data_IF_353372041711
#
_entry.id   IF_353372041711
#
_cell.length_a   1.000
_cell.length_b   1.000
_cell.length_c   1.000
_cell.angle_alpha   90.00
_cell.angle_beta   90.00
_cell.angle_gamma   90.00
#
_symmetry.space_group_name_H-M   'P 1'
#
loop_
_entity.id
_entity.type
_entity.pdbx_description
1 polymer ?
#
# COMPACT_ATOMS: atom_id res chain seq x y z
N UNK A 1 0.31 -13.66 62.36
CA UNK A 1 -0.65 -12.86 61.08
C UNK A 1 -0.11 -11.62 61.16
N UNK A 2 0.59 -11.35 59.86
CA UNK A 2 0.86 -10.38 59.08
C UNK A 2 1.43 -10.31 57.56
N UNK A 3 0.77 -10.66 56.56
CA UNK A 3 1.02 -10.61 55.23
C UNK A 3 0.28 -9.46 54.12
N UNK A 4 -0.98 -9.32 54.91
CA UNK A 4 -2.07 -8.70 54.10
C UNK A 4 -1.29 -6.97 53.29
N UNK A 5 -0.89 -6.06 54.45
CA UNK A 5 -0.52 -5.16 54.32
C UNK A 5 0.62 -4.75 53.50
N UNK A 6 1.20 -5.86 53.15
CA UNK A 6 2.40 -5.75 51.66
C UNK A 6 1.78 -5.85 50.21
N UNK A 7 0.85 -6.46 50.12
CA UNK A 7 -0.29 -7.07 48.68
C UNK A 7 -0.77 -5.70 48.40
N UNK A 8 -1.16 -4.51 49.22
CA UNK A 8 -1.97 -3.49 48.71
C UNK A 8 -0.61 -2.06 48.49
N UNK A 9 0.46 -2.46 48.70
CA UNK A 9 1.36 -1.31 48.80
C UNK A 9 2.01 -1.95 47.11
N UNK A 10 1.89 -3.09 47.01
CA UNK A 10 2.58 -3.52 45.45
C UNK A 10 1.61 -3.28 44.43
N UNK A 11 0.37 -3.24 44.79
CA UNK A 11 -0.72 -3.19 43.84
C UNK A 11 -0.93 -1.25 43.77
N UNK A 12 -0.73 -0.70 44.65
CA UNK A 12 -0.84 0.64 44.24
C UNK A 12 0.22 1.20 43.70
N UNK A 13 1.63 0.41 43.76
CA UNK A 13 2.53 0.95 42.94
C UNK A 13 2.45 0.49 41.55
N UNK A 14 2.15 -0.94 41.24
CA UNK A 14 1.67 -1.48 39.86
C UNK A 14 0.89 -0.05 39.12
N UNK A 15 -0.33 0.04 40.27
CA UNK A 15 -1.57 1.29 39.53
C UNK A 15 -0.75 2.30 39.23
N UNK A 16 0.05 3.13 39.64
CA UNK A 16 0.87 4.40 39.90
C UNK A 16 1.54 3.83 38.41
N UNK A 17 2.78 3.10 38.65
CA UNK A 17 3.40 2.84 37.20
C UNK A 17 2.87 2.29 36.06
N UNK A 18 1.80 1.85 35.99
CA UNK A 18 0.80 1.60 34.85
C UNK A 18 -0.31 3.08 34.42
N UNK A 19 -0.29 4.14 35.35
CA UNK A 19 -0.94 4.91 34.90
C UNK A 19 -0.08 5.65 34.39
N UNK A 20 1.36 6.28 34.61
CA UNK A 20 2.54 7.00 34.19
C UNK A 20 2.90 6.37 33.28
N UNK A 21 2.67 4.93 32.90
CA UNK A 21 3.14 4.25 31.47
C UNK A 21 1.92 4.83 30.51
N UNK A 22 1.22 4.35 30.60
CA UNK A 22 -0.19 4.55 29.98
C UNK A 22 -0.70 6.17 29.70
N UNK A 23 0.07 7.15 30.23
CA UNK A 23 0.15 8.46 30.22
C UNK A 23 1.22 8.93 29.27
N UNK A 24 2.34 8.48 29.02
CA UNK A 24 3.10 8.69 28.14
C UNK A 24 3.13 8.09 27.23
N UNK A 25 2.87 6.67 26.75
CA UNK A 25 1.96 6.14 25.80
C UNK A 25 1.06 6.91 25.23
N UNK A 26 0.31 7.48 25.73
CA UNK A 26 -0.77 8.29 25.12
C UNK A 26 -0.28 9.71 24.76
N UNK A 27 0.46 10.58 25.43
CA UNK A 27 1.43 11.58 25.31
C UNK A 27 2.37 11.65 23.61
N UNK A 28 2.97 10.38 23.79
CA UNK A 28 3.52 10.26 22.48
C UNK A 28 2.35 9.83 21.32
N UNK A 29 1.76 9.30 21.42
CA UNK A 29 0.31 9.47 20.44
C UNK A 29 -0.07 10.46 20.22
N UNK A 30 -0.44 11.18 20.96
CA UNK A 30 -1.23 12.19 21.04
C UNK A 30 -0.08 13.46 19.95
N UNK A 31 1.39 13.35 20.21
CA UNK A 31 2.51 14.33 19.51
C UNK A 31 2.46 13.44 18.36
N UNK A 32 2.46 12.20 17.58
CA UNK A 32 2.63 12.04 16.67
C UNK A 32 1.05 12.24 15.67
N UNK A 33 0.52 12.29 16.16
CA UNK A 33 -0.90 12.76 15.90
C UNK A 33 -0.97 14.26 15.35
N UNK A 34 -0.32 15.18 16.49
CA UNK A 34 -0.54 16.28 15.59
C UNK A 34 0.30 17.15 15.34
N UNK A 35 1.65 16.24 14.92
CA UNK A 35 2.48 16.57 14.25
C UNK A 35 2.06 16.14 12.34
N UNK A 36 1.64 14.81 12.07
CA UNK A 36 0.89 14.55 11.49
C UNK A 36 -0.26 16.12 10.56
N UNK A 37 -1.34 16.01 12.47
CA UNK A 37 -1.72 17.58 11.49
C UNK A 37 -1.45 18.48 10.79
N UNK A 38 0.08 19.24 11.44
CA UNK A 38 0.69 20.11 10.91
C UNK A 38 1.49 20.10 9.76
N UNK A 39 1.70 18.82 9.79
CA UNK A 39 2.90 18.46 8.14
C UNK A 39 1.13 18.68 6.96
N UNK A 40 0.17 18.15 7.22
CA UNK A 40 -1.04 17.75 6.10
C UNK A 40 -1.12 19.20 6.41
N UNK A 41 -1.77 19.77 7.40
CA UNK A 41 -2.35 21.15 7.43
C UNK A 41 -1.31 22.40 6.57
N UNK A 42 0.30 22.47 6.82
CA UNK A 42 0.63 23.22 5.95
C UNK A 42 1.06 22.92 4.41
N UNK A 43 0.88 21.46 3.95
CA UNK A 43 1.01 20.89 2.74
C UNK A 43 -0.57 21.76 1.87
N UNK A 44 -1.78 21.93 2.62
CA UNK A 44 -3.21 22.38 2.07
C UNK A 44 -2.89 23.47 2.53
N UNK A 45 -2.61 24.63 2.81
CA UNK A 45 -2.13 25.64 2.92
C UNK A 45 -1.30 26.22 1.98
N UNK A 46 -0.45 25.43 1.95
CA UNK A 46 0.54 26.26 0.83
C UNK A 46 0.48 25.26 -1.00
N UNK A 47 -0.41 23.96 -0.73
CA UNK A 47 -0.82 23.73 -1.82
C UNK A 47 -2.25 23.97 -2.38
N UNK A 48 -2.94 23.99 -1.73
CA UNK A 48 -4.37 24.70 -1.95
C UNK A 48 -4.36 25.65 -2.97
N UNK A 49 -3.61 26.74 -2.74
CA UNK A 49 -3.47 28.18 -3.68
C UNK A 49 -2.73 27.98 -4.91
N UNK A 50 -2.54 26.68 -5.56
CA UNK A 50 -1.57 26.33 -6.67
C UNK A 50 -2.55 25.40 -7.39
N UNK A 51 -3.95 24.98 -7.04
CA UNK A 51 -4.42 24.18 -7.32
C UNK A 51 -5.45 24.95 -8.50
N UNK A 52 -5.36 24.51 -9.60
CA UNK A 52 -6.84 25.05 -10.52
C UNK A 52 -6.76 24.43 -11.25
N UNK A 53 -7.58 24.15 -12.27
CA UNK A 53 -8.01 23.16 -13.16
C UNK A 53 -7.08 23.37 -14.23
N UNK A 54 -6.03 24.07 -14.58
CA UNK A 54 -5.08 23.98 -15.55
C UNK A 54 -4.24 23.36 -14.93
N UNK A 55 -3.78 23.33 -13.74
CA UNK A 55 -3.12 22.15 -12.99
C UNK A 55 -2.95 20.80 -13.31
N UNK A 56 -4.28 20.96 -12.90
CA UNK A 56 -4.56 19.32 -12.72
C UNK A 56 -4.75 19.17 -13.99
N UNK A 57 -5.04 19.69 -15.49
CA UNK A 57 -5.43 19.20 -16.88
C UNK A 57 -3.91 19.13 -18.34
N UNK A 58 -3.33 20.15 -17.74
CA UNK A 58 -2.24 20.49 -17.90
C UNK A 58 -0.66 19.78 -18.59
N UNK A 59 -0.02 19.78 -19.49
CA UNK A 59 1.41 18.93 -19.03
C UNK A 59 2.38 20.04 -18.52
N UNK A 60 3.02 19.70 -17.88
CA UNK A 60 4.35 20.23 -17.30
C UNK A 60 5.02 21.12 -18.49
N UNK A 61 5.53 22.37 -18.05
CA UNK A 61 5.73 23.32 -18.80
C UNK A 61 7.21 24.11 -18.41
N UNK A 62 7.68 24.48 -18.62
CA UNK A 62 9.33 25.45 -18.91
C UNK A 62 10.18 24.89 -17.36
N UNK A 63 10.29 23.45 -18.11
CA UNK A 63 11.09 22.27 -16.42
C UNK A 63 10.70 22.13 -15.39
N UNK A 64 9.25 21.99 -15.47
CA UNK A 64 8.64 21.99 -14.39
C UNK A 64 8.03 23.35 -13.43
N UNK A 65 8.05 24.70 -13.81
CA UNK A 65 8.13 25.69 -13.28
C UNK A 65 7.11 26.24 -13.05
N UNK A 66 6.34 25.89 -14.54
CA UNK A 66 4.55 26.12 -14.58
C UNK A 66 3.67 24.86 -15.41
N UNK A 67 2.53 25.14 -15.70
CA UNK A 67 1.79 24.24 -16.25
C UNK A 67 1.28 23.18 -15.47
N UNK A 68 1.16 21.99 -15.47
CA UNK A 68 0.11 21.02 -15.15
C UNK A 68 1.03 20.31 -14.44
N UNK A 69 -0.03 18.51 -14.03
CA UNK A 69 0.69 17.31 -13.62
C UNK A 69 -0.41 16.53 -13.93
N UNK A 70 -0.85 16.67 -15.29
CA UNK A 70 -2.00 15.50 -15.81
C UNK A 70 -1.43 14.43 -16.31
N UNK A 71 0.37 14.58 -17.12
CA UNK A 71 0.57 13.20 -17.19
C UNK A 71 1.17 12.42 -16.03
N UNK A 72 1.87 13.16 -14.35
CA UNK A 72 2.18 12.26 -13.73
C UNK A 72 0.84 12.05 -12.93
N UNK A 73 0.08 12.37 -13.23
CA UNK A 73 -1.46 11.95 -12.56
C UNK A 73 -1.61 10.71 -13.34
N UNK A 74 -2.08 10.23 -14.66
CA UNK A 74 -2.44 9.28 -15.48
C UNK A 74 -1.70 8.35 -15.22
N UNK A 75 -0.03 8.54 -15.11
CA UNK A 75 1.16 7.71 -15.28
C UNK A 75 1.05 6.92 -13.71
N UNK A 76 0.99 7.55 -12.81
CA UNK A 76 0.49 7.23 -11.28
C UNK A 76 -0.63 6.01 -11.27
N UNK A 77 -1.90 6.10 -12.02
CA UNK A 77 -2.99 5.14 -12.39
C UNK A 77 -2.65 4.17 -12.67
N UNK A 78 -1.77 4.22 -14.00
CA UNK A 78 -1.49 3.42 -14.75
C UNK A 78 -0.65 2.04 -13.78
N UNK A 79 0.41 2.75 -13.17
CA UNK A 79 0.84 2.02 -12.17
C UNK A 79 0.56 1.37 -11.20
N UNK A 80 -0.70 2.18 -10.70
CA UNK A 80 -1.41 1.34 -9.05
C UNK A 80 -2.47 0.46 -10.06
N UNK A 81 -2.88 0.59 -11.16
CA UNK A 81 -3.91 -0.18 -11.74
C UNK A 81 -3.13 -1.85 -12.33
N UNK A 82 -1.59 -1.69 -12.95
CA UNK A 82 -1.02 -2.39 -13.33
C UNK A 82 -0.75 -2.96 -12.12
N UNK A 83 0.27 -2.65 -11.56
CA UNK A 83 0.80 -3.70 -10.31
C UNK A 83 -0.40 -3.91 -9.59
N UNK A 84 -1.84 -3.35 -9.30
CA UNK A 84 -2.60 -4.45 -8.82
C UNK A 84 -3.45 -5.43 -9.42
N UNK A 85 -3.63 -5.42 -10.93
CA UNK A 85 -4.05 -6.63 -11.59
C UNK A 85 -3.11 -7.51 -11.59
N UNK A 86 -1.44 -7.60 -11.28
CA UNK A 86 -0.84 -8.49 -11.27
C UNK A 86 -0.66 -8.45 -9.70
N UNK A 87 -0.41 -8.33 -8.92
CA UNK A 87 -0.26 -8.55 -7.32
C UNK A 87 -1.50 -9.24 -7.09
N UNK A 88 -2.49 -8.91 -6.76
CA UNK A 88 -3.65 -9.40 -6.48
C UNK A 88 -4.17 -10.66 -6.80
N UNK A 89 -4.36 -11.00 -8.13
CA UNK A 89 -4.67 -12.61 -8.31
C UNK A 89 -3.45 -13.51 -7.80
N UNK A 90 -2.06 -13.07 -8.07
CA UNK A 90 -1.16 -13.52 -7.32
C UNK A 90 -1.01 -14.11 -6.09
N UNK A 91 -1.03 -12.87 -4.98
CA UNK A 91 -0.67 -12.82 -4.07
C UNK A 91 -1.90 -13.67 -3.38
N UNK A 92 -3.43 -13.18 -3.60
CA UNK A 92 -4.52 -13.72 -3.06
C UNK A 92 -4.84 -15.18 -3.64
N UNK A 93 -4.14 -15.66 -4.36
CA UNK A 93 -4.10 -17.39 -4.87
C UNK A 93 -2.66 -17.72 -3.86
N UNK A 94 -1.95 -17.37 -3.63
CA UNK A 94 -0.71 -17.58 -3.03
C UNK A 94 -1.33 -17.66 -1.70
N UNK A 95 -2.08 -16.74 -0.89
CA UNK A 95 -2.28 -16.98 0.59
C UNK A 95 -3.17 -17.76 0.81
N UNK A 96 -3.90 -18.24 -0.19
CA UNK A 96 -5.39 -19.55 -0.18
C UNK A 96 -4.31 -20.55 -0.33
N UNK A 97 -3.74 -20.74 -1.35
CA UNK A 97 -2.87 -22.29 -1.18
C UNK A 97 -1.98 -22.49 0.10
N UNK A 98 -1.29 -21.08 0.58
CA UNK A 98 -0.28 -21.25 1.69
C UNK A 98 -1.59 -21.29 3.36
N UNK A 99 -2.52 -21.26 2.84
CA UNK A 99 -3.07 -21.68 4.40
C UNK A 99 -4.28 -22.99 4.41
N UNK A 100 -5.00 -23.11 3.01
CA UNK A 100 -5.74 -24.20 2.73
C UNK A 100 -5.46 -25.56 2.35
N UNK A 101 -4.43 -25.27 1.69
CA UNK A 101 -3.65 -26.09 0.71
C UNK A 101 -2.19 -27.04 1.45
N UNK A 102 -1.18 -25.92 2.06
CA UNK A 102 -0.42 -26.29 2.51
C UNK A 102 -0.26 -27.29 3.33
N UNK A 103 0.59 -28.57 3.58
CA UNK A 103 0.54 -28.62 4.76
C UNK A 103 2.09 -28.42 5.58
N UNK A 104 2.17 -28.20 7.02
CA UNK A 104 3.37 -27.85 7.63
C UNK A 104 4.59 -28.47 7.29
N UNK A 105 5.15 -28.80 6.19
CA UNK A 105 6.37 -28.67 5.67
C UNK A 105 7.19 -28.12 5.91
N UNK A 106 8.59 -28.58 5.65
CA UNK A 106 10.23 -27.95 5.64
C UNK A 106 10.08 -26.64 4.38
N UNK A 107 9.68 -27.37 3.55
CA UNK A 107 9.18 -25.95 2.22
C UNK A 107 8.25 -24.97 2.94
N UNK A 108 7.10 -25.30 2.83
CA UNK A 108 5.97 -24.44 3.83
C UNK A 108 7.09 -23.17 4.73
N UNK A 109 7.09 -23.56 5.54
CA UNK A 109 8.10 -22.98 6.64
C UNK A 109 9.20 -22.23 6.24
N UNK A 110 9.89 -22.65 5.00
CA UNK A 110 10.94 -21.78 4.24
C UNK A 110 10.01 -20.45 3.41
N UNK A 111 9.34 -21.23 2.74
CA UNK A 111 8.37 -19.85 1.91
C UNK A 111 8.30 -19.14 2.70
N UNK A 112 7.14 -19.07 3.61
CA UNK A 112 6.98 -17.85 4.73
C UNK A 112 7.80 -17.15 5.53
N UNK A 113 9.05 -18.17 5.68
CA UNK A 113 10.46 -17.09 6.08
C UNK A 113 10.77 -16.33 4.89
N UNK A 114 10.54 -17.01 3.45
CA UNK A 114 11.29 -15.76 2.96
C UNK A 114 10.46 -14.64 2.51
N UNK A 115 8.73 -14.59 2.31
CA UNK A 115 7.69 -13.99 2.29
C UNK A 115 7.83 -12.70 3.31
N UNK A 116 8.09 -13.37 4.33
CA UNK A 116 7.91 -12.65 5.90
C UNK A 116 9.60 -11.11 5.59
N UNK A 117 10.36 -11.75 5.22
CA UNK A 117 11.74 -11.42 4.95
C UNK A 117 11.90 -10.79 4.01
N UNK A 118 10.91 -10.78 2.72
CA UNK A 118 10.85 -9.69 1.84
C UNK A 118 10.47 -8.26 2.18
N UNK A 119 9.36 -8.34 3.12
CA UNK A 119 8.74 -7.26 3.36
C UNK A 119 9.34 -6.75 4.11
N UNK A 120 10.91 -6.82 4.39
CA UNK A 120 12.01 -5.79 5.49
C UNK A 120 12.86 -5.32 4.58
N UNK A 121 13.13 -5.77 2.73
CA UNK A 121 13.52 -5.27 1.85
C UNK A 121 13.60 -3.93 1.61
N UNK A 122 14.82 -3.32 1.33
CA UNK A 122 14.36 -1.69 0.86
C UNK A 122 13.54 -1.46 -0.22
N UNK A 123 12.90 -0.58 -0.43
CA UNK A 123 12.06 -0.73 -1.92
C UNK A 123 12.86 0.02 -2.80
N UNK A 124 13.96 0.64 -2.60
CA UNK A 124 15.42 0.73 -3.65
C UNK A 124 15.91 -0.27 -4.59
N UNK A 125 15.81 -1.59 -3.04
CA UNK A 125 16.68 -2.79 -3.48
C UNK A 125 15.53 -3.67 -4.70
N UNK A 126 14.16 -3.46 -4.61
CA UNK A 126 13.04 -4.05 -6.11
C UNK A 126 13.54 -3.41 -7.01
N UNK A 127 13.77 -1.88 -7.05
CA UNK A 127 13.62 -0.91 -7.77
C UNK A 127 14.95 -1.42 -8.72
N UNK A 128 16.21 -1.41 -8.03
CA UNK A 128 17.52 -2.83 -8.76
C UNK A 128 17.33 -3.63 -9.71
N UNK A 129 16.68 -4.70 -8.39
CA UNK A 129 15.95 -5.71 -9.05
C UNK A 129 14.85 -5.78 -10.57
N UNK A 130 14.24 -4.83 -10.46
CA UNK A 130 13.01 -4.85 -11.48
C UNK A 130 13.75 -3.83 -12.40
N UNK A 131 14.93 -3.23 -12.66
CA UNK A 131 16.12 -2.53 -13.65
C UNK A 131 16.85 -3.60 -14.28
N UNK A 132 17.56 -4.84 -13.40
CA UNK A 132 17.97 -5.88 -14.13
C UNK A 132 17.42 -6.51 -14.70
N UNK A 133 15.96 -7.30 -14.36
CA UNK A 133 15.61 -8.14 -14.51
C UNK A 133 14.39 -7.84 -15.74
N UNK A 134 13.73 -6.52 -15.31
CA UNK A 134 12.51 -6.49 -16.80
C UNK A 134 13.24 -5.29 -17.26
N UNK A 135 13.54 -4.34 -17.11
CA UNK A 135 14.05 -3.60 -18.06
C UNK A 135 15.60 -3.91 -18.86
N UNK A 136 16.45 -4.43 -18.22
CA UNK A 136 17.91 -4.69 -19.12
C UNK A 136 17.52 -6.62 -19.56
N UNK A 137 17.44 -7.54 -18.82
CA UNK A 137 17.70 -9.00 -19.10
C UNK A 137 16.10 -9.37 -19.96
N UNK A 138 14.99 -8.82 -19.62
CA UNK A 138 14.05 -9.13 -20.97
C UNK A 138 13.76 -8.10 -21.28
N UNK A 139 14.26 -7.05 -21.50
CA UNK A 139 14.55 -6.08 -22.88
C UNK A 139 13.04 -5.05 -23.20
N UNK A 140 12.15 -5.01 -21.84
CA UNK A 140 11.10 -4.24 -22.04
C UNK A 140 11.49 -2.65 -21.82
N UNK A 141 12.90 -2.33 -21.28
CA UNK A 141 13.36 -1.15 -21.34
C UNK A 141 12.58 -0.12 -20.21
N UNK A 142 12.99 1.32 -19.67
CA UNK A 142 11.89 1.57 -19.01
C UNK A 142 10.52 1.81 -19.49
N UNK A 143 9.58 1.32 -18.26
CA UNK A 143 8.36 1.04 -19.22
C UNK A 143 7.44 0.71 -18.20
N UNK A 144 6.05 0.84 -18.12
CA UNK A 144 4.81 1.07 -17.65
C UNK A 144 4.88 -0.41 -16.96
N UNK A 145 4.86 -1.44 -17.78
CA UNK A 145 5.04 -3.13 -17.59
C UNK A 145 6.39 -3.41 -16.58
N UNK A 146 7.06 -2.59 -17.03
CA UNK A 146 8.76 -2.96 -15.60
C UNK A 146 8.23 -2.24 -14.30
N UNK A 147 7.79 -1.04 -14.22
CA UNK A 147 7.22 -0.76 -13.12
C UNK A 147 6.28 -1.45 -12.80
N UNK A 148 5.37 -1.74 -13.24
CA UNK A 148 4.39 -2.49 -12.92
C UNK A 148 4.07 -3.92 -11.77
N UNK A 149 5.51 -4.63 -12.59
CA UNK A 149 6.22 -5.90 -11.83
C UNK A 149 6.85 -6.00 -10.95
N UNK A 150 7.43 -4.48 -11.25
CA UNK A 150 8.23 -4.58 -9.95
C UNK A 150 7.42 -3.79 -8.74
N UNK A 151 6.44 -2.88 -9.21
CA UNK A 151 5.72 -2.74 -7.91
C UNK A 151 4.92 -4.14 -7.19
N UNK A 152 4.42 -4.72 -8.49
CA UNK A 152 4.01 -5.76 -7.85
C UNK A 152 4.31 -6.63 -6.68
N UNK A 153 6.07 -6.75 -7.61
CA UNK A 153 6.84 -7.97 -6.72
C UNK A 153 7.11 -7.11 -5.47
N UNK A 154 7.09 -6.02 -4.87
CA UNK A 154 7.11 -5.46 -3.86
C UNK A 154 5.86 -5.58 -2.82
N UNK A 155 4.66 -5.72 -3.63
CA UNK A 155 3.54 -5.60 -3.20
C UNK A 155 3.23 -7.23 -2.47
N UNK A 156 3.59 -8.23 -3.16
CA UNK A 156 3.30 -9.33 -3.00
C UNK A 156 3.17 -10.21 -1.66
N UNK A 157 4.06 -9.85 -0.47
CA UNK A 157 4.34 -10.93 0.54
C UNK A 157 3.58 -9.55 1.66
N UNK A 158 3.01 -8.71 1.36
CA UNK A 158 2.15 -8.07 2.01
C UNK A 158 0.53 -8.68 1.67
N UNK A 159 0.56 -8.67 0.62
CA UNK A 159 -0.71 -9.78 -0.12
C UNK A 159 -1.06 -11.03 0.34
N UNK A 160 0.02 -11.34 0.12
CA UNK A 160 -0.20 -13.12 0.44
C UNK A 160 -0.62 -13.00 2.22
N UNK A 161 0.62 -12.61 3.07
CA UNK A 161 0.09 -12.59 4.33
C UNK A 161 -1.06 -12.30 4.62
N UNK A 162 -1.81 -11.13 4.29
CA UNK A 162 -3.04 -10.57 5.11
C UNK A 162 -4.00 -11.69 4.32
N UNK A 163 -3.55 -12.21 3.08
CA UNK A 163 -4.89 -13.12 2.76
C UNK A 163 -4.41 -14.51 3.85
N UNK A 164 -3.39 -14.83 3.75
CA UNK A 164 -3.37 -15.65 5.14
C UNK A 164 -4.18 -15.57 6.14
N UNK A 165 -3.92 -14.31 6.94
CA UNK A 165 -4.46 -14.07 8.22
C UNK A 165 -5.36 -13.76 8.09
N UNK A 166 -6.61 -13.39 7.08
CA UNK A 166 -7.98 -12.96 6.41
C UNK A 166 -8.50 -14.63 6.56
N UNK A 167 -7.96 -15.50 6.13
CA UNK A 167 -8.52 -16.81 5.98
C UNK A 167 -8.60 -17.58 7.30
N UNK A 168 -7.09 -17.16 7.96
CA UNK A 168 -7.37 -17.73 9.54
C UNK A 168 -7.89 -17.56 10.49
N UNK A 169 -8.52 -15.86 9.84
CA UNK A 169 -9.63 -15.47 10.91
C UNK A 169 -10.81 -16.05 11.14
N UNK A 170 -11.50 -17.15 10.16
CA UNK A 170 -12.46 -17.64 10.04
C UNK A 170 -12.55 -19.17 10.73
N UNK A 171 -13.40 -19.10 12.07
CA UNK A 171 -13.57 -20.79 12.28
C UNK A 171 -13.47 -21.98 12.09
N UNK A 172 -12.64 -22.66 12.06
CA UNK A 172 -12.85 -23.86 11.72
C UNK A 172 -13.84 -24.54 11.59
N UNK A 173 -14.85 -24.56 12.68
CA UNK A 173 -16.29 -25.35 12.70
C UNK A 173 -16.95 -25.18 11.26
N UNK A 174 -16.86 -23.63 10.79
CA UNK A 174 -17.38 -23.44 8.92
C UNK A 174 -16.69 -24.97 8.40
N UNK A 175 -15.22 -24.88 8.45
CA UNK A 175 -14.41 -25.76 7.40
C UNK A 175 -15.50 -27.16 7.45
N UNK A 176 -15.35 -27.49 9.05
CA UNK A 176 -15.89 -28.91 9.69
C UNK A 176 -17.55 -29.17 9.04
N UNK A 177 -18.26 -28.10 9.63
CA UNK A 177 -19.57 -28.64 9.18
C UNK A 177 -19.61 -28.14 7.63
N UNK A 178 -19.01 -27.88 6.44
CA UNK A 178 -19.43 -27.94 5.12
C UNK A 178 -19.10 -29.16 4.63
N UNK A 179 -17.85 -29.67 5.12
CA UNK A 179 -17.27 -31.10 5.08
C UNK A 179 -18.09 -32.14 5.72
N UNK A 180 -19.00 -31.99 6.79
CA UNK A 180 -19.92 -32.96 6.88
C UNK A 180 -21.20 -32.91 6.33
N UNK A 181 -21.32 -32.05 5.61
CA UNK A 181 -22.34 -32.26 4.69
C UNK A 181 -22.27 -32.29 3.25
N UNK A 182 -20.93 -33.14 3.29
CA UNK A 182 -20.51 -33.90 2.01
C UNK A 182 -20.16 -32.87 0.67
N UNK A 183 -19.66 -31.56 0.83
CA UNK A 183 -18.55 -30.52 0.43
C UNK A 183 -17.47 -31.16 -0.09
N UNK A 184 -16.85 -31.08 -1.22
CA UNK A 184 -15.48 -30.85 -1.43
C UNK A 184 -14.58 -29.64 -0.35
N UNK A 185 -13.28 -29.84 -0.50
CA UNK A 185 -12.37 -29.22 0.13
C UNK A 185 -12.63 -27.73 -0.88
N UNK A 186 -12.15 -27.83 -2.08
CA UNK A 186 -12.48 -26.73 -3.06
C UNK A 186 -13.88 -26.06 -3.38
N UNK A 187 -15.01 -27.02 -3.02
CA UNK A 187 -16.66 -26.22 -3.03
C UNK A 187 -16.31 -25.19 -1.49
N UNK A 188 -16.27 -26.20 -0.05
CA UNK A 188 -16.16 -25.51 1.12
C UNK A 188 -15.35 -24.09 0.95
N UNK A 189 -13.89 -23.81 0.26
CA UNK A 189 -13.05 -22.79 0.11
C UNK A 189 -13.82 -21.53 -0.46
N UNK A 190 -14.72 -22.06 -1.61
CA UNK A 190 -14.95 -21.20 -2.33
C UNK A 190 -16.23 -20.43 -2.23
N UNK A 191 -17.07 -21.56 -1.28
CA UNK A 191 -18.50 -21.07 -1.27
C UNK A 191 -18.86 -20.48 0.16
N UNK A 192 -17.78 -21.14 1.10
CA UNK A 192 -18.22 -20.67 2.70
C UNK A 192 -16.88 -20.11 3.04
N UNK A 193 -15.58 -20.25 3.22
CA UNK A 193 -14.61 -19.90 3.76
C UNK A 193 -13.69 -18.32 2.54
N UNK A 194 -13.96 -18.01 1.51
CA UNK A 194 -12.97 -17.06 1.11
C UNK A 194 -14.64 -16.05 0.94
N UNK A 195 -15.52 -16.14 1.22
CA UNK A 195 -16.47 -15.15 0.90
C UNK A 195 -16.79 -14.41 2.63
N UNK A 196 -16.66 -15.35 3.50
CA UNK A 196 -16.59 -15.02 4.85
C UNK A 196 -14.67 -14.38 4.91
N UNK A 197 -13.93 -14.64 4.61
CA UNK A 197 -12.46 -14.11 4.43
C UNK A 197 -12.96 -12.88 3.87
N UNK A 198 -13.58 -12.44 2.41
CA UNK A 198 -13.56 -11.27 1.52
C UNK A 198 -13.17 -10.25 2.00
N UNK A 199 -14.22 -9.65 3.17
CA UNK A 199 -13.56 -7.94 3.38
C UNK A 199 -12.44 -8.04 4.39
N UNK A 200 -12.38 -9.02 4.55
CA UNK A 200 -10.42 -8.89 5.39
C UNK A 200 -9.51 -8.48 4.36
N UNK A 201 -9.33 -9.80 3.39
CA UNK A 201 -8.85 -9.53 2.24
C UNK A 201 -8.83 -8.18 1.71
N UNK A 202 -10.12 -7.63 0.89
CA UNK A 202 -9.78 -6.78 0.76
C UNK A 202 -9.17 -5.40 1.58
N UNK A 203 -9.11 -5.61 2.75
CA UNK A 203 -8.14 -5.03 3.94
C UNK A 203 -7.31 -5.03 3.37
N UNK A 204 -6.37 -6.11 2.99
CA UNK A 204 -4.90 -5.99 2.23
C UNK A 204 -4.61 -5.34 1.09
N UNK A 205 -5.38 -5.69 0.38
CA UNK A 205 -5.47 -5.31 -0.52
C UNK A 205 -5.38 -3.78 -0.88
N UNK A 206 -6.26 -2.93 -0.20
CA UNK A 206 -6.80 -1.41 0.20
C UNK A 206 -5.11 -0.63 0.77
N UNK A 207 -4.47 -1.44 1.68
CA UNK A 207 -3.29 -1.02 2.36
C UNK A 207 -2.09 -1.62 1.06
N UNK A 208 -2.03 -2.38 0.44
CA UNK A 208 -1.03 -2.33 -1.01
C UNK A 208 -1.34 -1.18 -1.80
N UNK A 209 -2.81 -1.24 -2.09
CA UNK A 209 -2.84 0.21 -3.24
C UNK A 209 -2.27 1.43 -2.49
N UNK A 210 -2.36 1.85 -1.12
CA UNK A 210 -2.41 2.60 -0.62
C UNK A 210 -0.45 3.16 -0.53
N UNK A 211 -0.27 2.45 -0.25
CA UNK A 211 1.54 2.00 -0.28
C UNK A 211 1.93 1.92 -1.38
N UNK A 212 1.34 1.40 -2.33
CA UNK A 212 2.24 1.28 -3.93
C UNK A 212 2.10 2.72 -4.38
N UNK A 213 0.67 3.69 -4.75
CA UNK A 213 0.43 4.80 -5.04
C UNK A 213 2.07 6.03 -4.55
N UNK A 214 2.68 5.86 -2.84
CA UNK A 214 3.73 6.45 -2.81
C UNK A 214 5.03 6.15 -2.79
N UNK A 215 4.89 5.53 -3.50
CA UNK A 215 6.65 4.70 -4.20
C UNK A 215 7.07 5.68 -4.89
N UNK A 216 8.36 5.98 -4.87
CA UNK A 216 9.74 6.55 -5.59
C UNK A 216 10.47 5.87 -6.19
N UNK A 217 10.95 4.61 -5.03
CA UNK A 217 12.31 4.45 -5.64
C UNK A 217 12.79 3.36 -6.38
N UNK A 218 11.74 2.40 -6.58
CA UNK A 218 11.66 1.23 -7.25
C UNK A 218 10.81 1.62 -8.68
N UNK A 219 10.32 2.95 -8.69
CA UNK A 219 9.65 3.53 -10.28
C UNK A 219 10.62 4.22 -10.95
N UNK A 220 11.77 5.16 -9.86
CA UNK A 220 12.88 5.72 -10.09
C UNK A 220 13.80 4.90 -11.20
N UNK A 221 14.03 3.53 -11.00
CA UNK A 221 14.82 2.78 -11.66
C UNK A 221 14.16 1.70 -12.71
N UNK A 222 12.87 2.11 -13.26
CA UNK A 222 12.03 0.77 -13.76
C UNK A 222 11.30 1.60 -14.80
N UNK A 223 10.48 2.92 -14.66
CA UNK A 223 9.62 3.33 -15.43
C UNK A 223 9.59 4.74 -15.59
N UNK A 224 10.22 6.15 -14.54
CA UNK A 224 9.75 7.06 -14.48
C UNK A 224 10.69 8.19 -15.36
N UNK A 225 9.43 8.50 -16.19
CA UNK A 225 10.67 10.13 -16.68
C UNK A 225 10.64 10.89 -16.27
N UNK A 226 11.85 11.42 -15.95
CA UNK A 226 12.41 13.18 -15.39
C UNK A 226 11.39 14.15 -15.96
N UNK A 227 11.28 14.37 -17.23
CA UNK A 227 10.32 15.24 -17.87
C UNK A 227 9.47 14.75 -19.09
N UNK A 228 8.49 14.21 -18.86
CA UNK A 228 7.84 13.60 -20.06
C UNK A 228 6.39 14.64 -20.06
N UNK A 229 6.48 15.46 -21.11
CA UNK A 229 4.80 15.94 -21.02
C UNK A 229 3.76 15.41 -21.77
N UNK A 230 3.93 14.37 -22.35
CA UNK A 230 3.02 13.64 -23.46
C UNK A 230 2.85 12.55 -22.21
N UNK A 231 1.14 11.77 -23.28
CA UNK A 231 0.75 10.43 -22.36
C UNK A 231 1.86 9.36 -22.88
N UNK A 232 1.67 8.41 -22.44
CA UNK A 232 1.81 7.16 -22.66
C UNK A 232 1.14 6.20 -23.77
N UNK A 233 1.48 5.86 -24.89
CA UNK A 233 0.84 4.89 -26.07
C UNK A 233 0.63 3.84 -25.92
N UNK A 234 1.59 3.07 -25.54
CA UNK A 234 1.77 1.66 -25.17
C UNK A 234 2.41 1.32 -23.77
N UNK A 235 1.93 -0.03 -22.85
CA UNK A 235 2.39 -0.70 -22.35
C UNK A 235 3.94 -0.20 -21.54
N UNK A 236 4.81 0.02 -23.47
CA UNK A 236 6.24 -0.30 -23.14
C UNK A 236 7.03 1.04 -22.99
N UNK A 237 6.10 2.05 -23.14
CA UNK A 237 6.11 3.03 -22.99
C UNK A 237 6.56 4.21 -21.39
N UNK A 238 7.47 5.07 -21.50
CA UNK A 238 7.81 5.31 -20.17
C UNK A 238 6.72 6.62 -19.60
N UNK A 239 6.65 6.41 -18.62
CA UNK A 239 5.31 7.35 -17.81
C UNK A 239 6.38 8.61 -16.40
N UNK A 240 5.63 10.13 -16.61
CA UNK A 240 5.49 10.29 -15.31
C UNK A 240 4.76 9.63 -14.17
N UNK A 241 5.12 9.90 -13.01
CA UNK A 241 4.44 9.39 -11.75
C UNK A 241 4.67 10.87 -10.99
N UNK A 242 3.49 11.04 -10.14
CA UNK A 242 3.41 12.11 -9.15
C UNK A 242 4.61 11.88 -7.92
N UNK A 243 4.78 10.43 -7.45
CA UNK A 243 5.79 10.15 -6.40
C UNK A 243 7.20 10.84 -6.96
N UNK A 244 7.82 10.31 -8.07
CA UNK A 244 8.59 10.79 -8.72
C UNK A 244 9.03 12.01 -8.88
N UNK A 245 7.76 12.66 -9.80
CA UNK A 245 7.75 13.79 -10.12
C UNK A 245 8.10 14.87 -9.03
N UNK A 246 6.79 14.71 -8.07
CA UNK A 246 7.05 15.63 -6.41
C UNK A 246 9.12 15.79 -6.06
N UNK A 247 9.55 14.17 -6.19
CA UNK A 247 11.05 14.07 -6.03
C UNK A 247 11.88 15.16 -6.46
N UNK A 248 11.82 14.50 -7.58
CA UNK A 248 12.26 15.70 -9.07
C UNK A 248 12.15 17.46 -8.64
N UNK A 249 10.86 18.01 -8.71
CA UNK A 249 10.83 19.03 -8.49
C UNK A 249 11.22 20.24 -6.84
N UNK A 250 11.33 18.78 -6.26
CA UNK A 250 11.13 19.32 -4.79
C UNK A 250 13.23 18.89 -4.53
N UNK A 251 13.99 17.96 -5.45
CA UNK A 251 15.77 18.14 -4.93
C UNK A 251 16.44 18.55 -6.18
N UNK A 252 15.76 18.33 -7.42
CA UNK A 252 16.56 18.02 -8.80
C UNK A 252 15.78 18.74 -10.28
N UNK A 253 15.28 20.05 -9.54
CA UNK A 253 14.15 20.72 -10.70
C UNK A 253 15.38 22.07 -10.57
N UNK A 254 15.13 22.39 -12.64
CA UNK A 254 15.84 23.29 -12.52
C UNK A 254 15.79 24.68 -11.87
N UNK A 255 14.26 24.99 -11.27
CA UNK A 255 14.73 26.15 -10.49
C UNK A 255 13.92 25.34 -9.13
N UNK A 256 14.37 25.17 -8.01
CA UNK A 256 13.93 24.52 -6.71
C UNK A 256 12.84 25.68 -6.38
N UNK A 257 13.33 27.16 -5.93
CA UNK A 257 12.88 28.01 -5.60
C UNK A 257 10.91 28.40 -6.28
N UNK A 258 10.95 28.75 -7.50
CA UNK A 258 9.93 28.77 -8.55
C UNK A 258 8.75 27.50 -8.45
N UNK A 259 9.64 26.61 -8.09
CA UNK A 259 8.64 25.10 -8.49
C UNK A 259 8.15 24.74 -7.12
N UNK A 260 8.77 25.40 -5.68
CA UNK A 260 8.08 24.85 -4.54
C UNK A 260 6.48 25.26 -4.76
N UNK A 261 5.71 26.06 -5.45
CA UNK A 261 4.56 25.96 -5.00
C UNK A 261 3.70 24.88 -5.89
N UNK A 262 4.73 24.38 -7.15
CA UNK A 262 3.99 23.12 -7.60
C UNK A 262 3.89 22.00 -6.85
N UNK A 263 5.45 21.89 -5.99
CA UNK A 263 5.34 21.04 -5.14
C UNK A 263 4.54 20.44 -4.66
N UNK A 264 4.18 21.70 -3.17
CA UNK A 264 3.05 21.61 -2.45
C UNK A 264 1.55 20.84 -3.25
N UNK A 265 1.82 21.92 -4.47
CA UNK A 265 0.20 21.62 -4.93
C UNK A 265 0.24 20.29 -5.93
N UNK A 266 1.10 19.48 -6.06
CA UNK A 266 1.63 18.08 -6.63
C UNK A 266 1.49 16.95 -5.13
N UNK A 267 2.04 17.28 -4.13
CA UNK A 267 1.74 16.77 -2.46
C UNK A 267 0.68 16.55 -2.56
N UNK A 268 -0.46 17.42 -2.65
CA UNK A 268 -1.53 17.99 -2.08
C UNK A 268 -2.57 16.92 -2.82
N UNK A 269 -2.39 16.85 -4.49
CA UNK A 269 -2.97 15.96 -5.47
C UNK A 269 -3.29 14.61 -5.07
N UNK A 270 -1.44 13.99 -4.95
CA UNK A 270 -0.92 12.98 -4.18
C UNK A 270 -1.80 12.56 -2.94
N UNK A 271 -2.03 13.02 -2.02
CA UNK A 271 -2.43 13.06 -1.05
C UNK A 271 -4.15 12.73 -0.89
N UNK A 272 -4.56 13.55 -2.33
CA UNK A 272 -5.97 13.87 -1.97
C UNK A 272 -6.70 12.05 -3.01
N UNK A 273 -5.55 11.83 -4.25
CA UNK A 273 -5.54 10.64 -5.21
C UNK A 273 -5.66 9.51 -4.06
N UNK A 274 -4.58 9.15 -3.12
CA UNK A 274 -4.17 8.35 -2.51
C UNK A 274 -5.92 7.92 -1.57
N UNK A 275 -6.09 8.84 -0.54
CA UNK A 275 -7.24 8.97 0.38
C UNK A 275 -8.55 8.70 -0.24
N UNK A 276 -9.00 9.16 -1.79
CA UNK A 276 -9.68 9.07 -2.29
C UNK A 276 -10.27 7.45 -3.45
N UNK A 277 -8.93 6.92 -3.43
CA UNK A 277 -8.73 5.53 -4.07
C UNK A 277 -9.20 4.64 -2.33
N UNK A 278 -8.42 5.28 -1.32
CA UNK A 278 -8.81 4.19 -0.09
C UNK A 278 -10.03 4.33 0.37
N UNK A 279 -11.19 5.37 0.22
CA UNK A 279 -12.02 5.79 0.38
C UNK A 279 -13.23 4.38 -0.37
N UNK A 280 -13.08 5.00 -1.99
CA UNK A 280 -13.38 4.21 -2.62
C UNK A 280 -13.68 2.35 -2.30
N UNK A 281 -12.28 1.98 -2.12
CA UNK A 281 -11.86 0.78 -1.43
C UNK A 281 -12.39 -0.13 -0.34
N UNK A 282 -12.57 1.02 0.63
CA UNK A 282 -13.26 1.23 2.05
C UNK A 282 -14.76 0.75 1.97
N UNK A 283 -15.60 1.87 0.73
CA UNK A 283 -16.73 1.48 0.49
C UNK A 283 -17.05 0.31 -0.25
N UNK A 284 -15.68 -0.03 -1.04
CA UNK A 284 -16.67 -2.03 -1.20
C UNK A 284 -16.09 -2.77 -0.36
N UNK A 285 -15.09 -2.59 0.23
CA UNK A 285 -15.27 -3.50 1.56
C UNK A 285 -16.45 -3.53 2.24
N UNK A 286 -17.05 -2.15 2.60
CA UNK A 286 -18.43 -2.24 3.50
C UNK A 286 -19.01 -2.90 2.39
N UNK A 287 -19.63 -2.60 1.60
CA UNK A 287 -20.68 -3.50 0.62
C UNK A 287 -20.25 -4.57 0.69
N UNK A 288 -19.43 -5.40 0.59
CA UNK A 288 -19.31 -7.00 0.40
C UNK A 288 -19.48 -7.52 1.74
N UNK A 289 -18.96 -6.91 2.88
CA UNK A 289 -19.44 -6.91 4.73
C UNK A 289 -20.24 -7.01 4.96
N UNK A 290 -21.31 -6.16 4.49
CA UNK A 290 -22.54 -6.41 4.87
C UNK A 290 -23.41 -7.37 3.92
N UNK A 291 -22.87 -7.84 2.37
CA UNK A 291 -23.66 -8.69 1.99
C UNK A 291 -23.41 -10.45 2.32
N UNK A 292 -22.27 -10.37 2.82
CA UNK A 292 -21.68 -11.71 3.57
C UNK A 292 -22.29 -11.89 5.35
N UNK A 293 -22.80 -10.64 5.84
CA UNK A 293 -23.48 -10.85 6.93
C UNK A 293 -25.24 -10.73 6.57
N UNK A 294 -25.49 -10.81 5.69
CA UNK A 294 -27.63 -11.04 5.02
C UNK A 294 -27.27 -12.62 4.55
N UNK A 295 -26.54 -13.22 4.13
CA UNK A 295 -26.76 -14.45 3.60
C UNK A 295 -26.24 -16.04 4.79
#
# INVERSE_FOLDING_TARGET
>A
MAPIQHLGNIDKRKRASQQVAFGFFSFLSYMVVVILFVILGFIILKGASVISWDFLTQAPQEGMTSGGIFPAIVGTLYLVIGSSLISFPIGIMSGIYMNEYATNGKLIRFIRIMTNNLSGVPSVVFGLFGMSLFVSTLGWGDSIIAGSFTLALMSLPLIIRTTEEALKSIDDSFRHGSLALGATKLQTIRRVVLPMAFPNIITGLILSIGRVSGETAPILFTVAAYFLPQLPKSIFDQCMALPYHLYVISTSGTDIEASRGMAYGTALVLIVIVLLVNLLANALRSYFAKKVKMN
#
